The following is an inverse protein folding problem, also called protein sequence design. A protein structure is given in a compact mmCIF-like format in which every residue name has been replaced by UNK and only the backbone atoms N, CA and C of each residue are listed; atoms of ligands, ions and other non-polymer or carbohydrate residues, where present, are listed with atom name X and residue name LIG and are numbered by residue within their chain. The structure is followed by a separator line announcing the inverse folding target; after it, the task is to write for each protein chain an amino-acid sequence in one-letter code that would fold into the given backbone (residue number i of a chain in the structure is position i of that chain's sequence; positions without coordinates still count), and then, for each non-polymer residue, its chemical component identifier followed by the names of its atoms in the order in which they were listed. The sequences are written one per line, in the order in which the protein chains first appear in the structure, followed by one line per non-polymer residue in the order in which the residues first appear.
data_IF_983033695973
#
_entry.id   IF_983033695973
#
_cell.length_a   1.000
_cell.length_b   1.000
_cell.length_c   1.000
_cell.angle_alpha   90.00
_cell.angle_beta   90.00
_cell.angle_gamma   90.00
#
_symmetry.space_group_name_H-M   'P 1'
#
loop_
_entity.id
_entity.type
_entity.pdbx_description
1 polymer ?
#
# COMPACT_ATOMS: atom_id res chain seq x y z
N UNK A 1 6.35 12.36 -13.96
CA UNK A 1 6.39 10.93 -14.85
C UNK A 1 7.29 9.94 -14.06
N UNK A 2 8.79 10.15 -14.06
CA UNK A 2 9.64 9.73 -13.84
C UNK A 2 9.59 8.94 -12.61
N UNK A 3 9.04 9.79 -11.46
CA UNK A 3 9.07 9.31 -9.87
C UNK A 3 7.90 8.45 -9.30
N UNK A 4 6.73 8.32 -10.75
CA UNK A 4 6.08 7.12 -10.02
C UNK A 4 6.44 5.23 -10.09
N UNK A 5 6.99 5.46 -11.26
CA UNK A 5 7.66 3.83 -11.39
C UNK A 5 8.81 3.44 -10.50
N UNK A 6 10.08 4.12 -10.45
CA UNK A 6 10.80 4.38 -8.88
C UNK A 6 9.78 4.30 -7.57
N UNK A 7 8.93 4.67 -7.24
CA UNK A 7 7.99 5.17 -6.29
C UNK A 7 7.60 3.37 -6.08
N UNK A 8 6.89 2.81 -6.94
CA UNK A 8 6.31 1.61 -6.58
C UNK A 8 7.38 0.73 -6.52
N UNK A 9 8.23 0.95 -6.98
CA UNK A 9 9.70 -0.34 -6.94
C UNK A 9 10.06 0.07 -5.74
N UNK A 10 10.68 1.11 -5.31
CA UNK A 10 11.41 1.76 -4.28
C UNK A 10 10.27 1.14 -2.95
N UNK A 11 8.41 1.31 -2.74
CA UNK A 11 8.16 0.66 -1.87
C UNK A 11 8.09 -1.18 -1.71
N UNK A 12 8.37 -1.56 -2.81
CA UNK A 12 8.72 -3.04 -3.15
C UNK A 12 9.69 -3.76 -2.60
N UNK A 13 11.00 -2.39 -2.54
CA UNK A 13 12.14 -3.27 -2.26
C UNK A 13 12.50 -2.83 -0.10
N UNK A 14 11.87 -2.19 0.28
CA UNK A 14 11.56 -2.11 1.68
C UNK A 14 11.67 -3.53 2.46
N UNK A 15 11.98 -4.34 2.47
CA UNK A 15 11.83 -6.05 2.84
C UNK A 15 11.57 -6.58 2.25
N UNK A 16 12.18 -6.81 0.89
CA UNK A 16 12.14 -8.31 0.06
C UNK A 16 11.89 -9.85 0.83
N UNK A 17 11.35 -10.09 1.70
CA UNK A 17 11.11 -11.37 2.48
C UNK A 17 10.52 -12.18 1.33
N UNK A 18 9.91 -12.29 0.09
CA UNK A 18 9.99 -12.97 -0.96
C UNK A 18 11.32 -13.29 -1.54
N UNK A 19 12.14 -12.63 -1.81
CA UNK A 19 13.51 -13.44 -2.28
C UNK A 19 14.18 -14.42 -1.33
N UNK A 20 13.93 -13.92 0.12
CA UNK A 20 14.56 -14.26 1.42
C UNK A 20 14.13 -16.04 1.50
N UNK A 21 12.63 -15.93 1.14
CA UNK A 21 12.18 -17.16 1.46
C UNK A 21 11.79 -18.49 0.49
N UNK A 22 12.46 -18.05 -0.39
CA UNK A 22 12.71 -18.72 -1.85
C UNK A 22 13.74 -20.29 -1.33
N UNK A 23 14.91 -19.99 -0.14
CA UNK A 23 15.60 -21.35 -0.29
C UNK A 23 15.52 -22.38 0.74
N UNK A 24 14.83 -22.99 0.79
CA UNK A 24 14.18 -24.09 1.68
C UNK A 24 15.42 -24.18 2.92
N UNK A 25 14.98 -24.12 3.71
CA UNK A 25 15.28 -24.17 4.98
C UNK A 25 16.28 -22.93 6.23
N UNK A 26 15.77 -21.85 5.32
CA UNK A 26 16.94 -21.49 6.22
C UNK A 26 15.78 -19.04 7.07
N UNK A 27 14.35 -19.39 6.89
CA UNK A 27 13.53 -19.11 7.43
C UNK A 27 12.11 -19.62 7.36
N UNK A 28 11.58 -20.07 7.80
CA UNK A 28 10.26 -20.81 7.85
C UNK A 28 9.08 -19.98 8.92
N UNK A 29 9.11 -18.92 9.01
CA UNK A 29 8.52 -17.94 9.64
C UNK A 29 7.50 -17.28 8.28
N UNK A 30 7.25 -17.64 7.08
CA UNK A 30 6.63 -16.88 6.09
C UNK A 30 4.82 -17.27 7.22
N UNK A 31 4.40 -15.80 7.27
CA UNK A 31 3.55 -15.59 8.10
C UNK A 31 2.49 -15.21 6.53
N UNK A 32 1.87 -16.13 6.29
CA UNK A 32 0.94 -16.52 4.75
C UNK A 32 0.26 -15.48 4.62
N UNK A 33 -0.93 -15.18 5.64
CA UNK A 33 -2.02 -14.11 5.73
C UNK A 33 -0.86 -12.66 5.31
N UNK A 34 0.22 -12.12 5.75
CA UNK A 34 0.92 -11.13 5.96
C UNK A 34 1.32 -10.93 4.37
N UNK A 35 2.48 -11.79 3.59
CA UNK A 35 2.27 -12.00 2.46
C UNK A 35 1.51 -11.96 1.28
N UNK A 36 0.18 -12.80 1.33
CA UNK A 36 -0.93 -12.45 0.60
C UNK A 36 -1.34 -11.01 0.56
N UNK A 37 -1.48 -10.23 2.06
CA UNK A 37 -1.67 -8.87 2.00
C UNK A 37 -1.16 -8.27 1.36
N UNK A 38 0.23 -8.16 1.43
CA UNK A 38 1.01 -7.71 0.60
C UNK A 38 1.11 -7.68 -1.06
N UNK A 39 1.04 -8.89 -1.31
CA UNK A 39 0.95 -9.10 -3.21
C UNK A 39 -0.38 -8.53 -3.33
N UNK A 40 -1.55 -8.79 -2.39
CA UNK A 40 -3.15 -8.02 -2.80
C UNK A 40 -2.49 -6.85 -3.46
N UNK A 41 -2.09 -5.75 -2.38
CA UNK A 41 -1.43 -4.46 -2.34
C UNK A 41 -0.59 -4.12 -3.16
N UNK A 42 0.07 -4.79 -3.74
CA UNK A 42 1.34 -4.66 -5.11
C UNK A 42 0.73 -4.90 -6.20
N UNK A 43 -0.49 -5.88 -6.27
CA UNK A 43 -1.09 -6.40 -7.51
C UNK A 43 -1.66 -4.57 -8.07
N UNK A 44 -2.35 -4.39 -6.92
CA UNK A 44 -3.74 -3.15 -6.71
C UNK A 44 -2.80 -1.63 -7.39
N UNK A 45 -1.71 -1.81 -6.52
CA UNK A 45 -0.66 -0.59 -6.87
C UNK A 45 0.17 -0.89 -8.50
N UNK A 46 0.42 -1.78 -8.63
CA UNK A 46 0.82 -1.81 -10.51
C UNK A 46 -0.15 -1.41 -11.30
N UNK A 47 -1.53 -1.80 -10.84
CA UNK A 47 -3.01 -1.60 -11.60
C UNK A 47 -2.50 -0.01 -11.33
N UNK A 48 -2.79 0.49 -10.69
CA UNK A 48 -2.75 2.19 -10.27
C UNK A 48 -1.89 2.65 -11.33
N UNK A 49 -0.73 2.42 -10.96
CA UNK A 49 0.46 2.84 -11.70
C UNK A 49 0.52 2.78 -13.39
N UNK A 50 -0.19 1.59 -13.93
CA UNK A 50 -0.64 1.21 -15.35
C UNK A 50 -2.27 2.65 -15.35
N UNK A 51 -2.58 2.46 -14.83
CA UNK A 51 -3.43 3.88 -14.68
C UNK A 51 -3.19 4.83 -14.75
N UNK A 52 -2.12 5.19 -14.08
CA UNK A 52 -1.82 7.02 -14.08
C UNK A 52 -1.02 7.31 -15.67
N UNK A 53 0.05 6.17 -15.66
CA UNK A 53 0.53 6.15 -16.92
C UNK A 53 -0.32 5.99 -18.14
N UNK A 54 -1.31 5.33 -18.26
CA UNK A 54 -2.36 5.90 -19.57
C UNK A 54 -2.87 7.10 -19.16
N UNK A 55 -3.11 7.70 -18.22
CA UNK A 55 -3.55 9.10 -18.05
C UNK A 55 -2.35 10.05 -18.59
N UNK A 56 -1.31 9.58 -18.47
CA UNK A 56 -0.17 10.36 -19.02
C UNK A 56 0.23 10.68 -20.55
N UNK A 57 -0.20 9.16 -21.00
CA UNK A 57 -0.25 9.21 -21.85
C UNK A 57 -1.51 10.12 -22.89
N UNK A 58 -2.36 10.33 -22.14
CA UNK A 58 -3.42 11.08 -22.97
C UNK A 58 -3.96 12.43 -22.99
N UNK A 59 -2.84 13.02 -22.72
CA UNK A 59 -2.60 14.54 -22.18
C UNK A 59 -3.85 14.95 -21.31
N UNK A 60 -4.12 14.21 -20.32
CA UNK A 60 -5.07 15.01 -19.75
C UNK A 60 -4.82 15.51 -18.11
N UNK A 61 -4.13 16.37 -18.19
CA UNK A 61 -4.05 17.37 -17.40
C UNK A 61 -4.10 16.41 -15.81
N UNK A 62 -3.21 15.77 -15.20
CA UNK A 62 -3.00 15.47 -13.74
C UNK A 62 -3.05 16.48 -13.48
N UNK A 63 -4.64 16.36 -12.27
CA UNK A 63 -4.61 17.37 -11.36
C UNK A 63 -3.49 16.65 -10.20
N UNK A 64 -2.63 17.53 -9.51
CA UNK A 64 -1.51 17.42 -8.82
C UNK A 64 -2.17 17.06 -7.46
N UNK A 65 -3.28 18.22 -6.87
CA UNK A 65 -3.92 17.45 -5.67
C UNK A 65 -4.62 16.40 -5.22
N UNK A 66 -5.47 16.06 -6.31
CA UNK A 66 -5.52 14.27 -6.22
C UNK A 66 -4.25 13.55 -6.35
N UNK A 67 -3.62 13.97 -7.01
CA UNK A 67 -2.32 12.51 -7.10
C UNK A 67 -1.81 12.55 -5.90
N UNK A 68 -1.56 13.92 -5.05
CA UNK A 68 -0.54 13.92 -3.67
C UNK A 68 -1.39 13.18 -2.42
N UNK A 69 -3.20 13.78 -2.60
CA UNK A 69 -3.95 13.38 -1.56
C UNK A 69 -3.86 11.49 -1.89
N UNK A 70 -3.80 11.08 -3.05
CA UNK A 70 -3.87 9.38 -3.53
C UNK A 70 -2.00 9.32 -2.81
N UNK A 71 -1.33 10.14 -3.03
CA UNK A 71 0.06 9.49 -2.09
C UNK A 71 0.03 9.41 -0.94
N UNK A 72 -0.18 10.90 -0.75
CA UNK A 72 -0.41 11.13 1.15
C UNK A 72 -1.01 10.06 1.70
N UNK A 73 -2.37 9.13 0.91
CA UNK A 73 -2.94 7.85 1.84
C UNK A 73 -2.20 6.82 1.38
N UNK A 74 -1.70 6.35 0.33
CA UNK A 74 -1.01 5.37 0.01
C UNK A 74 -0.08 5.19 1.01
N UNK A 75 0.84 5.75 0.75
CA UNK A 75 2.16 5.77 0.87
C UNK A 75 2.52 5.51 2.99
N UNK A 76 1.73 6.27 3.90
CA UNK A 76 1.92 5.71 5.05
C UNK A 76 1.31 4.49 5.30
N UNK A 77 0.19 3.87 4.85
CA UNK A 77 -0.40 2.85 4.64
C UNK A 77 0.14 2.04 4.64
N UNK A 78 0.80 1.68 2.80
CA UNK A 78 2.22 0.45 2.99
C UNK A 78 3.16 0.57 3.99
N UNK A 79 4.01 1.14 4.56
CA UNK A 79 4.94 1.98 4.81
C UNK A 79 4.41 0.96 6.71
N UNK A 80 3.45 1.21 6.95
CA UNK A 80 3.03 1.03 8.49
C UNK A 80 2.93 -0.80 7.87
N UNK A 81 2.28 -1.43 7.19
CA UNK A 81 1.97 -2.74 7.23
C UNK A 81 3.51 -3.59 7.00
N UNK A 82 4.19 -2.78 6.36
CA UNK A 82 5.47 -3.96 6.30
C UNK A 82 6.64 -3.16 7.53
N UNK A 83 6.53 -2.64 8.35
CA UNK A 83 7.16 -2.75 9.23
C UNK A 83 6.48 -3.69 10.62
N UNK A 84 7.23 -4.28 10.83
CA UNK A 84 6.47 -5.69 11.62
C UNK A 84 6.65 -5.00 13.18
N UNK A 85 5.51 -4.58 13.61
CA UNK A 85 5.34 -3.65 14.43
C UNK A 85 5.05 -4.68 15.96
N UNK A 86 5.29 -5.41 15.93
CA UNK A 86 5.56 -6.35 16.67
C UNK A 86 6.47 -7.08 17.38
N UNK A 87 8.02 -6.38 16.58
CA UNK A 87 8.78 -6.13 17.06
C UNK A 87 9.38 -5.29 18.14
N UNK A 88 8.49 -4.39 18.50
CA UNK A 88 8.65 -2.66 19.09
C UNK A 88 7.73 -3.41 20.78
N UNK A 89 7.19 -4.68 20.43
CA UNK A 89 6.61 -4.84 21.85
C UNK A 89 7.20 -5.53 22.71
N UNK A 90 7.19 -5.08 23.84
CA UNK A 90 8.36 -6.01 24.86
C UNK A 90 7.29 -7.46 25.10
N UNK A 91 8.29 -8.57 25.43
CA UNK A 91 7.93 -9.57 25.50
C UNK A 91 7.83 -10.21 27.16
N UNK A 92 6.66 -9.16 27.72
CA UNK A 92 6.64 -8.66 29.06
C UNK A 92 5.55 -10.38 29.71
N UNK A 93 6.05 -11.32 29.51
CA UNK A 93 4.79 -12.37 30.38
C UNK A 93 4.77 -12.63 31.50
N UNK A 94 5.28 -11.32 32.40
CA UNK A 94 4.51 -11.20 33.71
C UNK A 94 3.32 -10.58 33.95
N UNK A 95 2.86 -10.14 33.02
CA UNK A 95 1.86 -8.90 32.89
C UNK A 95 1.07 -9.02 31.76
N UNK A 96 -0.04 -10.41 31.66
CA UNK A 96 -0.43 -11.02 30.48
C UNK A 96 -1.42 -9.57 29.96
N UNK A 97 -2.50 -8.85 30.67
CA UNK A 97 -3.23 -7.94 30.28
C UNK A 97 -2.41 -6.88 29.52
N UNK A 98 -1.28 -6.35 30.00
CA UNK A 98 -0.47 -5.48 29.16
C UNK A 98 -0.01 -5.98 28.06
N UNK A 99 0.32 -7.33 27.73
CA UNK A 99 0.61 -7.68 26.59
C UNK A 99 -0.88 -7.78 25.61
N UNK A 100 -1.01 -8.50 25.92
CA UNK A 100 -2.59 -8.85 24.97
C UNK A 100 -3.52 -7.08 24.69
N UNK A 101 -2.81 -6.07 25.63
CA UNK A 101 -3.40 -4.80 25.30
C UNK A 101 -2.46 -3.98 24.04
N UNK A 102 -0.91 -4.53 24.10
CA UNK A 102 0.07 -3.92 23.16
C UNK A 102 -0.45 -4.98 21.29
N UNK A 103 -0.44 -5.86 21.80
CA UNK A 103 -0.89 -6.81 20.31
C UNK A 103 -2.62 -6.27 20.20
N UNK A 104 -3.81 -5.81 20.68
CA UNK A 104 -4.73 -5.00 19.96
C UNK A 104 -4.54 -4.31 19.47
N UNK A 105 -3.50 -3.12 20.33
CA UNK A 105 -3.10 -1.86 19.46
C UNK A 105 -2.62 -2.07 18.23
N UNK A 106 -1.38 -3.20 17.79
CA UNK A 106 -1.08 -3.65 16.28
C UNK A 106 -2.21 -4.13 15.45
N UNK A 107 -3.12 -4.47 16.06
CA UNK A 107 -4.27 -5.10 15.39
C UNK A 107 -4.87 -3.96 14.90
N UNK A 108 -5.31 -2.58 15.69
CA UNK A 108 -5.82 -1.60 15.04
C UNK A 108 -4.94 -0.49 14.34
N UNK A 109 -3.80 -0.26 14.38
CA UNK A 109 -2.69 -0.15 13.30
C UNK A 109 -2.90 -0.72 12.21
N UNK A 110 -2.63 -1.97 11.91
CA UNK A 110 -2.80 -2.67 11.20
C UNK A 110 -4.34 -2.35 9.85
N UNK A 111 -5.59 -2.14 10.85
CA UNK A 111 -6.54 -1.75 10.77
C UNK A 111 -6.64 -0.64 9.90
N UNK A 112 -6.33 -0.02 10.58
CA UNK A 112 -6.69 1.68 10.42
C UNK A 112 -5.90 1.72 8.84
N UNK A 113 -4.64 1.33 9.05
CA UNK A 113 -3.79 1.68 7.78
C UNK A 113 -4.19 0.77 6.15
N UNK A 114 -4.91 -0.46 6.82
CA UNK A 114 -5.62 -1.05 5.61
C UNK A 114 -7.14 -0.17 4.85
N UNK A 115 -7.75 0.80 5.87
CA UNK A 115 -8.46 1.62 5.46
C UNK A 115 -7.87 2.29 4.79
N UNK A 116 -7.09 3.39 5.17
CA UNK A 116 -6.03 4.34 4.68
C UNK A 116 -5.77 3.89 3.39
N UNK A 117 -5.75 2.60 3.27
CA UNK A 117 -4.70 2.32 1.42
C UNK A 117 -5.87 2.25 1.12
N UNK A 118 -7.13 1.35 1.18
CA UNK A 118 -8.20 1.53 0.28
C UNK A 118 -9.11 2.77 0.15
N UNK A 119 -9.37 3.69 0.98
CA UNK A 119 -9.74 4.84 0.72
C UNK A 119 -9.18 5.63 -0.58
N UNK A 120 -7.65 5.57 -0.16
CA UNK A 120 -6.64 6.15 -1.33
C UNK A 120 -6.88 5.14 -2.46
N UNK A 121 -6.99 4.25 -2.69
CA UNK A 121 -7.69 3.70 -4.30
C UNK A 121 -9.31 3.75 -4.82
N UNK A 122 -9.92 3.97 -3.76
CA UNK A 122 -11.46 4.25 -4.06
C UNK A 122 -11.56 5.86 -4.77
N UNK A 123 -10.90 6.92 -3.86
CA UNK A 123 -10.26 8.07 -4.24
C UNK A 123 -9.77 8.54 -5.57
N UNK A 124 -8.87 7.24 -5.69
CA UNK A 124 -7.61 7.43 -7.02
C UNK A 124 -9.56 6.78 -8.46
N UNK A 125 -9.86 6.10 -8.43
CA UNK A 125 -11.05 5.21 -9.17
C UNK A 125 -12.20 6.12 -9.30
N UNK A 126 -12.73 7.11 -8.29
CA UNK A 126 -13.63 8.29 -8.83
C UNK A 126 -12.99 9.15 -9.49
N UNK A 127 -11.31 9.99 -9.18
CA UNK A 127 -10.63 10.97 -10.56
C UNK A 127 -10.63 10.13 -11.17
N UNK A 128 -10.24 8.89 -11.52
CA UNK A 128 -9.94 8.27 -13.00
C UNK A 128 -11.13 8.74 -13.94
N UNK A 129 -12.23 7.70 -13.11
CA UNK A 129 -14.18 8.12 -14.12
C UNK A 129 -13.95 9.24 -14.66
N UNK A 130 -13.78 10.26 -13.71
CA UNK A 130 -13.88 12.01 -13.42
C UNK A 130 -13.35 12.47 -14.93
N UNK A 131 -12.07 11.76 -14.90
CA UNK A 131 -11.21 12.69 -15.79
C UNK A 131 -11.49 12.03 -17.04
N UNK A 132 -12.05 10.74 -16.90
CA UNK A 132 -12.20 10.18 -18.71
C UNK A 132 -13.36 10.46 -19.20
N UNK A 133 -14.77 11.20 -18.18
CA UNK A 133 -15.76 11.52 -18.94
C UNK A 133 -15.66 12.74 -19.28
N UNK A 134 -15.23 13.45 -18.69
CA UNK A 134 -15.02 14.86 -19.28
C UNK A 134 -13.84 14.94 -20.45
N UNK A 135 -13.56 13.93 -21.14
CA UNK A 135 -12.70 13.71 -22.13
C UNK A 135 -13.35 13.38 -22.74
N UNK A 136 -14.50 12.50 -22.65
CA UNK A 136 -15.28 11.99 -23.66
C UNK A 136 -16.21 13.23 -23.97
N UNK A 137 -17.35 14.20 -23.20
CA UNK A 137 -17.83 15.49 -23.60
C UNK A 137 -16.78 16.45 -24.59
N UNK A 138 -15.35 16.58 -24.30
CA UNK A 138 -15.28 17.43 -25.12
C UNK A 138 -14.87 17.21 -26.68
N UNK A 139 -14.75 15.64 -26.66
CA UNK A 139 -14.39 15.36 -28.04
C UNK A 139 -15.91 15.17 -28.80
N UNK A 140 -17.00 15.32 -28.48
CA UNK A 140 -18.37 15.41 -29.03
C UNK A 140 -18.93 17.16 -29.54
#
# INVERSE_FOLDING_TARGET
MIFIFPYYTLVLSINSDFLYSIIPGWNTTIIPARLISNLIKLFILVVVGFYYLKLSKTNTEINLKYFTIHLALTIPAVVITKLNLYHFIPLNLSEPDFFLSQIRTVVYINMFSNILFLTGQVLFWIFYIKLQKTKITIKQ
#
